data_IF_194335681145
#
_entry.id   IF_194335681145
#
_cell.length_a   1.000
_cell.length_b   1.000
_cell.length_c   1.000
_cell.angle_alpha   90.00
_cell.angle_beta   90.00
_cell.angle_gamma   90.00
#
_symmetry.space_group_name_H-M   'P 1'
#
loop_
_entity.id
_entity.type
_entity.pdbx_description
1 polymer ?
#
# COMPACT_ATOMS: atom_id res chain seq x y z
N UNK A 1 43.48 -38.46 15.64
CA UNK A 1 44.69 -38.06 15.39
C UNK A 1 45.40 -37.19 15.03
N UNK A 2 44.65 -35.97 15.21
CA UNK A 2 44.53 -34.47 14.27
C UNK A 2 43.99 -33.24 15.22
N UNK A 3 43.89 -33.57 16.70
CA UNK A 3 43.43 -32.19 17.20
C UNK A 3 44.44 -31.76 18.59
N UNK A 4 45.73 -31.62 18.46
CA UNK A 4 47.01 -31.80 19.15
C UNK A 4 47.73 -30.56 18.76
N UNK A 5 47.69 -29.34 18.23
CA UNK A 5 48.69 -28.73 17.42
C UNK A 5 47.85 -27.12 17.09
N UNK A 6 47.06 -26.36 18.14
CA UNK A 6 46.75 -25.01 18.25
C UNK A 6 46.63 -24.69 19.69
N UNK A 7 47.33 -24.53 20.04
CA UNK A 7 47.41 -23.90 21.48
C UNK A 7 49.05 -23.86 21.96
N UNK A 8 49.81 -23.13 21.67
CA UNK A 8 50.49 -22.09 21.99
C UNK A 8 50.88 -21.11 20.77
N UNK A 9 50.09 -20.04 21.46
CA UNK A 9 50.74 -18.91 20.77
C UNK A 9 50.52 -17.31 21.51
N UNK A 10 51.35 -17.27 22.75
CA UNK A 10 51.06 -16.35 23.82
C UNK A 10 51.04 -15.02 23.09
N UNK A 11 49.82 -14.73 24.39
CA UNK A 11 49.78 -13.12 23.74
C UNK A 11 50.62 -12.30 24.28
N UNK A 12 51.20 -10.86 23.91
CA UNK A 12 52.37 -10.25 24.46
C UNK A 12 51.68 -9.39 25.38
N UNK A 13 52.64 -8.99 26.49
CA UNK A 13 52.11 -8.02 27.60
C UNK A 13 51.83 -6.60 26.92
N UNK A 14 50.52 -6.04 27.92
CA UNK A 14 50.12 -5.24 28.21
C UNK A 14 51.09 -3.84 28.32
N UNK A 15 51.72 -3.44 27.85
CA UNK A 15 52.66 -2.05 27.56
C UNK A 15 51.66 -0.58 28.14
N UNK A 16 51.53 -0.44 28.93
CA UNK A 16 51.33 0.98 29.61
C UNK A 16 50.16 1.99 29.50
N UNK A 17 49.64 2.45 30.39
CA UNK A 17 48.73 3.43 30.46
C UNK A 17 48.93 4.61 29.60
N UNK A 18 48.28 5.08 28.23
CA UNK A 18 47.64 6.34 28.35
C UNK A 18 46.90 6.54 28.88
N UNK A 19 47.21 7.79 30.26
CA UNK A 19 46.60 8.79 30.69
C UNK A 19 45.63 9.87 29.67
N UNK A 20 44.22 9.47 29.69
CA UNK A 20 43.24 10.06 28.92
C UNK A 20 43.89 11.79 29.79
N UNK A 21 44.55 12.67 28.98
CA UNK A 21 44.31 14.38 28.99
C UNK A 21 43.10 14.14 28.27
N UNK A 22 42.05 14.67 28.29
CA UNK A 22 41.34 15.29 27.98
C UNK A 22 39.95 15.12 28.71
N UNK A 23 39.09 16.11 29.13
CA UNK A 23 37.65 16.50 29.30
C UNK A 23 36.91 15.49 28.80
N UNK A 24 35.80 14.65 29.15
CA UNK A 24 34.74 14.27 28.48
C UNK A 24 34.39 15.48 27.60
N UNK A 25 34.65 15.54 26.40
CA UNK A 25 33.58 16.34 25.46
C UNK A 25 31.94 15.06 25.15
N UNK A 26 31.32 15.32 26.05
CA UNK A 26 29.91 15.28 26.20
C UNK A 26 29.18 15.77 24.73
N UNK A 27 29.15 14.40 23.75
CA UNK A 27 28.36 15.00 22.37
C UNK A 27 27.17 14.93 22.91
N UNK A 28 26.85 16.24 22.64
CA UNK A 28 25.73 16.40 23.16
C UNK A 28 24.87 15.86 22.12
N UNK A 29 24.29 14.65 22.75
CA UNK A 29 22.58 14.24 21.67
C UNK A 29 22.00 14.81 21.34
N UNK A 30 21.98 15.93 20.28
CA UNK A 30 20.99 16.97 19.88
C UNK A 30 19.87 16.44 19.80
N UNK A 31 19.05 16.22 20.76
CA UNK A 31 18.05 15.67 21.02
C UNK A 31 17.31 14.65 19.68
N UNK A 32 17.18 13.87 20.02
CA UNK A 32 16.14 12.82 19.87
C UNK A 32 14.85 12.84 19.81
N UNK A 33 14.41 14.25 19.72
CA UNK A 33 12.85 15.19 19.92
C UNK A 33 12.63 15.72 18.96
N UNK A 34 13.48 15.97 18.16
CA UNK A 34 13.10 16.85 16.59
C UNK A 34 13.00 15.95 15.45
N UNK A 35 13.32 14.55 15.64
CA UNK A 35 13.30 13.48 14.41
C UNK A 35 11.81 13.02 14.18
N UNK A 36 10.64 13.19 15.47
CA UNK A 36 9.53 12.04 15.40
C UNK A 36 8.67 13.27 15.04
N UNK A 37 8.64 14.72 15.06
CA UNK A 37 8.48 16.15 14.09
C UNK A 37 8.85 16.36 12.65
N UNK A 38 9.79 16.31 12.63
CA UNK A 38 10.41 16.27 11.22
C UNK A 38 9.60 15.12 10.17
N UNK A 39 9.81 13.95 10.92
CA UNK A 39 9.27 12.94 9.65
C UNK A 39 7.81 12.84 9.68
N UNK A 40 6.84 13.96 10.64
CA UNK A 40 5.56 14.03 10.64
C UNK A 40 5.63 15.41 9.52
N UNK A 41 6.16 15.85 9.77
CA UNK A 41 6.02 17.43 8.55
C UNK A 41 6.35 17.10 7.15
N UNK A 42 7.49 15.66 7.53
CA UNK A 42 7.75 15.70 5.80
C UNK A 42 6.63 14.43 5.23
N UNK A 43 5.84 13.74 6.28
CA UNK A 43 4.78 12.93 5.89
C UNK A 43 3.66 13.79 5.90
N UNK A 44 3.43 15.57 6.33
CA UNK A 44 2.24 15.98 6.24
C UNK A 44 2.18 16.71 4.36
N UNK A 45 3.30 17.01 4.10
CA UNK A 45 3.67 17.39 3.07
C UNK A 45 3.72 16.91 2.06
N UNK A 46 3.86 15.41 1.97
CA UNK A 46 4.10 14.68 1.19
C UNK A 46 2.49 14.46 0.80
N UNK A 47 1.81 14.17 1.41
CA UNK A 47 0.22 13.94 1.38
C UNK A 47 -0.47 15.20 0.81
N UNK A 48 -0.08 16.80 1.41
CA UNK A 48 -0.43 17.82 0.32
C UNK A 48 -0.25 17.37 -0.89
N UNK A 49 1.30 17.44 -1.41
CA UNK A 49 1.65 17.30 -3.06
C UNK A 49 0.57 16.20 -3.57
N UNK A 50 0.43 15.03 -3.07
CA UNK A 50 -0.45 13.83 -3.47
C UNK A 50 -2.29 14.33 -3.86
N UNK A 51 -2.52 15.07 -2.66
CA UNK A 51 -3.52 15.41 -2.54
C UNK A 51 -3.78 16.66 -3.78
N UNK A 52 -3.01 17.69 -4.24
CA UNK A 52 -3.16 18.47 -4.96
C UNK A 52 -2.71 17.75 -6.33
N UNK A 53 -2.23 16.65 -6.54
CA UNK A 53 -1.61 15.90 -7.71
C UNK A 53 -3.33 15.16 -7.99
N UNK A 54 -3.94 14.28 -6.85
CA UNK A 54 -5.23 13.74 -7.12
C UNK A 54 -6.50 14.80 -7.79
N UNK A 55 -6.38 16.08 -7.35
CA UNK A 55 -7.03 17.13 -7.62
C UNK A 55 -6.97 17.05 -9.32
N UNK A 56 -5.86 17.38 -9.63
CA UNK A 56 -5.21 18.10 -11.01
C UNK A 56 -5.82 16.60 -12.06
N UNK A 57 -5.81 15.48 -11.21
CA UNK A 57 -6.54 14.25 -12.36
C UNK A 57 -7.97 14.08 -12.24
N UNK A 58 -7.99 14.84 -11.46
CA UNK A 58 -9.94 15.12 -11.23
C UNK A 58 -10.46 15.94 -12.61
N UNK A 59 -9.32 17.14 -12.17
CA UNK A 59 -9.89 18.21 -13.47
C UNK A 59 -9.98 18.40 -14.61
N UNK A 60 -8.63 17.51 -14.72
CA UNK A 60 -7.54 17.36 -16.13
C UNK A 60 -7.12 16.41 -16.82
N UNK A 61 -7.14 15.28 -15.78
CA UNK A 61 -6.64 13.90 -16.43
C UNK A 61 -5.80 13.69 -16.13
N UNK A 62 -5.41 12.68 -16.25
CA UNK A 62 -3.61 12.09 -15.69
C UNK A 62 -2.75 12.99 -16.26
N UNK A 63 -2.95 12.63 -17.80
CA UNK A 63 -2.07 13.94 -18.81
C UNK A 63 -1.93 15.45 -18.02
N UNK A 64 -2.59 16.20 -17.81
CA UNK A 64 -2.67 17.19 -17.14
C UNK A 64 -1.59 17.08 -15.63
N UNK A 65 -1.09 15.87 -15.71
CA UNK A 65 -0.31 15.93 -14.09
C UNK A 65 1.03 16.11 -14.44
N UNK A 66 1.80 16.86 -14.58
CA UNK A 66 3.14 17.78 -14.25
C UNK A 66 3.83 17.41 -13.30
N UNK A 67 4.95 17.59 -12.82
CA UNK A 67 5.95 17.68 -11.84
C UNK A 67 5.65 19.59 -11.75
N UNK A 68 5.65 20.04 -12.64
CA UNK A 68 5.49 21.24 -12.54
C UNK A 68 4.11 22.02 -12.17
N UNK A 69 2.86 21.45 -12.45
CA UNK A 69 1.49 21.57 -11.98
C UNK A 69 1.05 21.53 -11.00
N UNK A 70 1.67 20.38 -10.27
CA UNK A 70 1.87 19.79 -9.01
C UNK A 70 2.31 20.71 -7.92
N UNK A 71 3.86 21.14 -8.46
CA UNK A 71 4.55 22.22 -7.93
C UNK A 71 3.69 23.55 -7.45
N UNK A 72 2.83 24.10 -8.67
CA UNK A 72 2.10 25.41 -8.10
C UNK A 72 0.76 25.08 -7.27
N UNK A 73 0.15 24.02 -7.63
CA UNK A 73 -1.16 23.59 -6.94
C UNK A 73 -0.77 23.57 -5.62
N UNK A 74 0.45 22.73 -5.36
CA UNK A 74 0.73 22.78 -3.73
C UNK A 74 1.39 23.73 -3.02
N UNK A 75 1.83 25.02 -4.37
CA UNK A 75 2.49 26.31 -3.60
C UNK A 75 3.77 26.12 -3.34
N UNK A 76 4.79 24.88 -3.44
CA UNK A 76 6.01 24.68 -3.35
C UNK A 76 6.92 24.46 -4.67
N UNK A 77 8.27 25.08 -4.56
CA UNK A 77 9.20 25.16 -5.14
C UNK A 77 9.14 23.48 -5.88
N UNK A 78 9.52 23.53 -7.38
CA UNK A 78 9.88 22.76 -8.16
C UNK A 78 10.42 21.58 -7.98
N UNK A 79 11.93 22.03 -7.47
CA UNK A 79 12.84 21.30 -6.82
C UNK A 79 12.21 20.28 -6.14
N UNK A 80 11.34 20.80 -5.02
CA UNK A 80 10.98 19.85 -4.27
C UNK A 80 10.33 18.48 -4.33
N UNK A 81 9.01 18.80 -4.94
CA UNK A 81 8.30 17.76 -6.11
C UNK A 81 9.34 16.92 -6.13
N UNK A 82 10.60 17.24 -7.66
CA UNK A 82 11.25 16.48 -7.74
C UNK A 82 12.17 15.72 -6.72
N UNK A 83 12.78 15.89 -6.00
CA UNK A 83 13.47 15.82 -4.35
C UNK A 83 12.65 14.68 -3.97
N UNK A 84 10.94 14.30 -3.91
CA UNK A 84 10.13 13.88 -2.94
C UNK A 84 10.00 12.76 -4.26
N UNK A 85 9.76 13.02 -5.51
CA UNK A 85 9.30 11.82 -6.60
C UNK A 85 9.93 11.29 -7.34
N UNK A 86 11.23 11.74 -7.85
CA UNK A 86 12.19 11.34 -9.13
C UNK A 86 11.83 12.17 -10.26
N UNK A 87 10.77 11.44 -10.58
CA UNK A 87 9.93 11.79 -11.95
C UNK A 87 8.02 11.74 -11.35
N UNK A 88 7.88 11.92 -12.78
CA UNK A 88 5.75 11.73 -13.25
C UNK A 88 5.72 10.51 -12.81
N UNK A 89 6.89 9.58 -13.14
CA UNK A 89 6.38 7.93 -13.19
C UNK A 89 6.40 7.18 -11.66
N UNK A 90 7.40 8.36 -10.40
CA UNK A 90 6.95 8.44 -9.27
C UNK A 90 6.32 8.99 -8.47
N UNK A 91 5.65 10.09 -9.40
CA UNK A 91 4.67 10.77 -8.81
C UNK A 91 3.28 9.96 -8.75
N UNK A 92 2.87 9.20 -9.82
CA UNK A 92 2.06 8.50 -10.39
C UNK A 92 2.11 7.10 -9.32
N UNK A 93 3.29 6.71 -9.36
CA UNK A 93 3.06 5.40 -7.89
C UNK A 93 2.90 5.81 -7.04
N UNK A 94 3.17 6.96 -6.42
CA UNK A 94 2.91 7.24 -5.07
C UNK A 94 1.94 7.86 -4.78
N UNK A 95 1.17 8.16 -5.92
CA UNK A 95 -0.52 8.02 -6.32
C UNK A 95 -1.27 7.42 -5.83
N UNK A 96 -1.04 5.93 -6.25
CA UNK A 96 -1.74 4.92 -6.64
C UNK A 96 -1.50 4.36 -5.22
N UNK A 97 -0.41 4.78 -4.48
CA UNK A 97 0.21 3.73 -3.43
C UNK A 97 -0.72 4.61 -1.82
N UNK A 98 -0.68 5.48 -2.37
CA UNK A 98 -1.24 6.73 -1.12
C UNK A 98 -2.99 6.23 -1.10
N UNK A 99 -3.87 6.31 -2.78
CA UNK A 99 -5.27 5.63 -2.61
C UNK A 99 -5.05 4.31 -1.96
N UNK A 100 -4.55 3.07 -2.38
CA UNK A 100 -3.89 1.77 -1.51
C UNK A 100 -4.40 2.23 0.16
N UNK A 101 -3.23 2.88 0.47
CA UNK A 101 -3.28 3.73 2.17
C UNK A 101 -4.72 3.73 2.35
N UNK A 102 -5.37 4.45 1.95
CA UNK A 102 -6.65 5.50 2.36
C UNK A 102 -7.94 4.28 2.16
N UNK A 103 -7.85 3.37 1.19
CA UNK A 103 -8.67 2.02 1.13
C UNK A 103 -8.40 1.48 2.37
N UNK A 104 -7.24 0.83 2.74
CA UNK A 104 -6.64 -0.04 3.52
C UNK A 104 -7.20 0.85 5.05
N UNK A 105 -6.84 2.29 5.22
CA UNK A 105 -7.37 2.84 6.77
C UNK A 105 -8.72 2.60 6.61
N UNK A 106 -9.84 2.84 5.23
CA UNK A 106 -11.31 2.86 5.48
C UNK A 106 -12.18 1.93 5.89
N UNK A 107 -11.13 0.78 5.54
CA UNK A 107 -11.42 -0.96 5.59
C UNK A 107 -11.07 -1.67 7.35
N UNK A 108 -9.78 -0.83 7.90
CA UNK A 108 -9.50 -1.24 9.15
C UNK A 108 -10.07 0.12 10.10
N UNK A 109 -10.24 1.06 10.17
CA UNK A 109 -11.27 2.02 10.65
C UNK A 109 -12.23 2.94 10.50
N UNK A 110 -12.38 3.21 9.06
CA UNK A 110 -13.72 4.05 9.06
C UNK A 110 -14.50 3.16 9.17
N UNK A 111 -15.82 4.06 8.53
CA UNK A 111 -17.45 3.81 9.27
C UNK A 111 -18.03 2.50 8.04
N UNK A 112 -19.32 1.72 8.98
CA UNK A 112 -19.73 0.74 8.17
C UNK A 112 -20.38 0.87 7.11
N UNK A 113 -20.38 0.20 5.53
CA UNK A 113 -20.22 -1.01 6.30
C UNK A 113 -18.64 -1.38 5.57
N UNK A 114 -17.96 -0.91 5.12
CA UNK A 114 -16.40 -0.97 4.59
C UNK A 114 -15.65 -1.24 6.32
N UNK A 115 -15.81 -0.58 7.29
CA UNK A 115 -15.23 -0.54 7.89
C UNK A 115 -15.81 -1.72 9.03
N UNK A 116 -14.99 -1.74 10.70
CA UNK A 116 -15.90 -2.34 11.91
C UNK A 116 -17.20 -1.96 12.69
N UNK A 117 -17.60 -2.97 12.72
CA UNK A 117 -19.18 -2.65 12.97
C UNK A 117 -19.97 -3.02 12.21
N UNK A 118 -19.66 -3.73 10.96
CA UNK A 118 -20.77 -4.38 10.37
C UNK A 118 -20.81 -5.76 10.64
N UNK A 119 -21.47 -6.43 9.95
CA UNK A 119 -21.11 -8.22 9.70
C UNK A 119 -20.20 -8.32 8.76
N UNK A 120 -19.33 -9.47 8.73
CA UNK A 120 -18.22 -9.88 8.21
C UNK A 120 -18.84 -9.98 6.38
N UNK A 121 -19.83 -10.36 6.62
CA UNK A 121 -20.29 -10.63 5.18
C UNK A 121 -20.62 -9.30 4.41
N UNK A 122 -21.55 -8.35 4.99
CA UNK A 122 -21.81 -6.73 4.50
C UNK A 122 -20.31 -6.05 4.44
N UNK A 123 -19.12 -6.34 5.19
CA UNK A 123 -17.62 -5.42 4.67
C UNK A 123 -17.46 -6.47 3.86
N UNK A 124 -17.32 -7.78 3.72
CA UNK A 124 -16.87 -8.13 2.26
C UNK A 124 -17.47 -7.89 1.35
N UNK A 125 -18.49 -7.66 0.77
CA UNK A 125 -19.32 -7.10 0.44
C UNK A 125 -19.01 -5.35 -0.55
N UNK A 126 -19.21 -4.89 0.40
CA UNK A 126 -18.62 -3.48 0.75
C UNK A 126 -17.19 -2.96 -0.04
N UNK A 127 -16.54 -4.51 0.42
CA UNK A 127 -14.89 -4.00 0.28
C UNK A 127 -15.10 -4.30 -1.50
N UNK A 128 -15.07 -5.46 -1.86
CA UNK A 128 -15.03 -5.61 -3.50
C UNK A 128 -15.56 -4.33 -4.13
N UNK A 129 -16.95 -3.63 -3.83
CA UNK A 129 -17.23 -2.60 -4.32
C UNK A 129 -16.81 -1.46 -4.74
N UNK A 130 -16.27 -1.13 -3.19
CA UNK A 130 -14.98 -0.27 -3.15
C UNK A 130 -13.71 -0.23 -4.14
N UNK A 131 -13.31 -1.39 -4.32
CA UNK A 131 -12.27 -1.86 -4.68
C UNK A 131 -12.47 -1.83 -6.52
N UNK A 132 -13.46 -2.02 -7.16
CA UNK A 132 -14.46 -2.14 -8.21
C UNK A 132 -14.13 -0.37 -8.43
N UNK A 133 -15.09 0.04 -8.03
CA UNK A 133 -14.96 1.66 -8.31
C UNK A 133 -14.02 2.32 -8.39
N UNK A 134 -12.92 2.30 -7.26
CA UNK A 134 -11.61 2.63 -7.53
C UNK A 134 -10.75 2.37 -8.25
N UNK A 135 -10.59 0.87 -8.59
CA UNK A 135 -9.76 0.49 -10.07
C UNK A 135 -10.10 0.74 -10.91
N UNK A 136 -11.66 0.98 -11.57
CA UNK A 136 -12.38 1.77 -12.70
C UNK A 136 -11.75 3.25 -12.64
N UNK A 137 -11.60 4.12 -11.35
CA UNK A 137 -11.50 5.59 -11.39
C UNK A 137 -9.46 5.58 -11.43
N UNK A 138 -8.71 4.56 -11.24
CA UNK A 138 -7.59 5.02 -11.37
C UNK A 138 -6.94 4.12 -12.69
N UNK A 139 -7.61 3.79 -13.37
CA UNK A 139 -7.20 3.09 -14.31
C UNK A 139 -6.15 3.72 -15.44
N UNK A 140 -6.53 5.10 -15.73
CA UNK A 140 -5.90 5.54 -16.66
C UNK A 140 -4.62 6.12 -15.92
N UNK A 141 -4.77 6.52 -14.28
CA UNK A 141 -3.05 6.64 -13.74
C UNK A 141 -2.38 5.26 -13.36
N UNK A 142 -2.74 3.98 -13.32
CA UNK A 142 -2.19 2.65 -13.88
C UNK A 142 -1.41 3.14 -15.02
N UNK A 143 -2.15 3.06 -15.84
CA UNK A 143 -1.87 2.97 -18.02
C UNK A 143 -0.30 3.54 -18.10
N UNK A 144 -0.32 5.00 -17.17
CA UNK A 144 0.20 6.24 -17.73
C UNK A 144 1.58 5.61 -16.45
N UNK A 145 1.47 5.18 -15.35
CA UNK A 145 2.81 4.55 -14.45
C UNK A 145 3.25 3.01 -14.88
N UNK A 146 2.70 2.96 -15.90
CA UNK A 146 2.94 2.23 -16.77
C UNK A 146 3.92 0.77 -15.36
N UNK A 147 3.09 0.70 -14.74
CA UNK A 147 3.18 -0.50 -13.64
C UNK A 147 3.12 -1.89 -14.26
N UNK A 148 4.51 -2.55 -14.61
CA UNK A 148 4.77 -4.15 -15.11
C UNK A 148 3.89 -5.16 -14.65
N UNK A 149 3.55 -6.12 -15.11
CA UNK A 149 2.76 -7.37 -14.50
C UNK A 149 2.64 -7.88 -13.94
N UNK A 150 4.38 -8.53 -13.54
CA UNK A 150 4.82 -8.94 -12.54
C UNK A 150 5.78 -8.69 -11.18
N UNK A 151 5.06 -7.54 -11.20
CA UNK A 151 5.48 -7.35 -9.67
C UNK A 151 3.77 -6.74 -9.20
N UNK A 152 2.90 -7.10 -9.59
CA UNK A 152 1.27 -6.66 -9.09
C UNK A 152 0.90 -7.33 -7.96
N UNK A 153 1.28 -8.98 -7.42
CA UNK A 153 1.22 -9.41 -7.07
C UNK A 153 1.93 -9.68 -5.92
N UNK A 154 3.28 -9.12 -5.73
CA UNK A 154 4.12 -9.43 -4.88
C UNK A 154 3.79 -7.99 -3.94
N UNK A 155 3.33 -6.84 -4.41
CA UNK A 155 3.15 -5.65 -3.86
C UNK A 155 2.46 -5.71 -2.30
N UNK A 156 3.06 -5.17 -1.61
CA UNK A 156 2.28 -5.13 -0.17
C UNK A 156 1.28 -4.50 0.12
N UNK A 157 0.21 -4.01 -0.72
CA UNK A 157 -1.13 -3.47 -0.70
C UNK A 157 -2.18 -4.25 -1.31
N UNK A 158 -1.61 -5.23 -2.27
CA UNK A 158 -1.99 -6.25 -2.71
C UNK A 158 -1.91 -7.16 -1.89
N UNK A 159 -1.34 -7.60 -1.33
CA UNK A 159 -1.29 -8.72 -0.02
C UNK A 159 -2.40 -8.44 1.31
N UNK A 160 -1.95 -7.27 1.51
CA UNK A 160 -2.91 -6.25 2.28
C UNK A 160 -4.76 -6.73 1.83
N UNK A 161 -4.94 -6.35 0.89
CA UNK A 161 -5.96 -6.53 0.49
C UNK A 161 -6.47 -7.89 0.74
N UNK A 162 -5.65 -9.06 0.13
CA UNK A 162 -5.72 -10.59 0.18
C UNK A 162 -6.38 -11.20 1.35
N UNK A 163 -5.08 -10.34 2.75
CA UNK A 163 -5.40 -10.65 4.09
C UNK A 163 -6.63 -10.67 3.99
N UNK A 164 -7.13 -8.89 4.25
CA UNK A 164 -8.12 -8.56 4.84
C UNK A 164 -9.85 -9.59 4.52
N UNK A 165 -9.71 -9.87 3.14
CA UNK A 165 -10.23 -11.05 2.33
C UNK A 165 -10.49 -12.24 3.16
N UNK A 166 -9.27 -13.04 3.48
CA UNK A 166 -8.88 -13.89 4.20
C UNK A 166 -9.51 -13.68 5.50
N UNK A 167 -9.34 -12.86 6.51
CA UNK A 167 -10.14 -12.75 7.66
C UNK A 167 -11.45 -12.56 7.91
N UNK A 168 -11.87 -12.06 6.77
CA UNK A 168 -13.74 -11.88 6.40
C UNK A 168 -13.90 -13.10 5.95
N UNK A 169 -13.26 -14.17 5.25
CA UNK A 169 -13.85 -15.46 4.97
C UNK A 169 -13.60 -16.40 6.33
N UNK A 170 -12.58 -15.74 6.72
CA UNK A 170 -12.50 -17.40 8.28
C UNK A 170 -13.53 -17.09 8.99
N UNK A 171 -13.94 -15.95 9.52
CA UNK A 171 -15.42 -15.66 9.89
C UNK A 171 -16.47 -15.37 9.51
N UNK A 172 -16.98 -15.97 7.97
CA UNK A 172 -17.98 -16.27 7.69
C UNK A 172 -18.19 -17.96 7.08
N UNK A 173 -16.92 -18.56 6.71
CA UNK A 173 -17.19 -19.74 6.06
C UNK A 173 -15.59 -20.60 6.75
N UNK A 174 -15.08 -20.82 7.69
CA UNK A 174 -14.36 -21.13 8.42
C UNK A 174 -13.71 -22.57 8.35
N UNK A 175 -14.70 -23.58 8.22
CA UNK A 175 -14.22 -25.35 7.00
C UNK A 175 -13.59 -25.09 5.84
N UNK A 176 -14.11 -23.44 4.67
CA UNK A 176 -13.23 -23.73 3.56
C UNK A 176 -12.22 -23.18 4.14
N UNK A 177 -10.88 -23.32 2.25
CA UNK A 177 -10.21 -23.06 2.05
C UNK A 177 -9.83 -21.45 1.82
N UNK A 178 -10.04 -20.46 2.94
CA UNK A 178 -10.25 -19.43 2.98
C UNK A 178 -8.72 -18.63 2.05
N UNK A 179 -8.07 -18.73 2.03
CA UNK A 179 -6.32 -18.90 1.29
C UNK A 179 -6.78 -18.46 0.08
N UNK A 180 -7.37 -19.91 -0.56
CA UNK A 180 -7.45 -19.81 -1.84
C UNK A 180 -8.87 -19.25 -2.16
N UNK A 181 -9.94 -19.18 -1.74
CA UNK A 181 -11.04 -18.26 -2.19
C UNK A 181 -10.66 -16.86 -1.95
N UNK A 182 -9.83 -16.69 -1.17
CA UNK A 182 -9.93 -15.18 -1.15
C UNK A 182 -8.83 -14.45 -2.44
N UNK A 183 -7.79 -15.28 -2.81
CA UNK A 183 -7.00 -14.88 -4.41
C UNK A 183 -8.01 -15.23 -5.34
N UNK A 184 -9.41 -16.43 -5.09
CA UNK A 184 -10.11 -16.32 -6.48
C UNK A 184 -10.71 -15.06 -6.47
N UNK A 185 -11.61 -14.38 -5.16
CA UNK A 185 -11.79 -13.14 -5.41
C UNK A 185 -11.06 -12.03 -5.63
N UNK A 186 -9.78 -12.06 -5.41
CA UNK A 186 -8.92 -11.12 -5.73
C UNK A 186 -8.82 -10.81 -6.84
N UNK A 187 -8.91 -11.90 -7.72
CA UNK A 187 -8.82 -12.15 -9.07
C UNK A 187 -9.86 -11.71 -10.21
N UNK A 188 -11.20 -11.79 -9.34
CA UNK A 188 -12.59 -10.96 -9.67
C UNK A 188 -12.23 -9.02 -9.97
N UNK A 189 -11.15 -8.98 -8.62
CA UNK A 189 -11.10 -7.66 -8.53
C UNK A 189 -9.75 -7.18 -9.09
N UNK A 190 -9.06 -7.95 -10.15
CA UNK A 190 -7.92 -7.69 -10.56
C UNK A 190 -8.51 -6.55 -12.23
N UNK A 191 -7.47 -5.09 -11.45
CA UNK A 191 -7.99 -4.06 -12.52
C UNK A 191 -7.34 -4.30 -13.83
N UNK A 192 -7.00 -5.17 -14.35
CA UNK A 192 -6.63 -5.76 -15.81
C UNK A 192 -7.91 -6.63 -16.28
N UNK A 193 -8.65 -7.09 -15.59
CA UNK A 193 -9.93 -7.77 -15.71
C UNK A 193 -10.86 -6.55 -15.40
N UNK A 194 -11.17 -5.81 -14.97
CA UNK A 194 -11.87 -4.66 -14.43
C UNK A 194 -11.48 -3.78 -16.06
N UNK A 195 -10.87 -3.31 -16.35
CA UNK A 195 -10.43 -2.88 -17.32
C UNK A 195 -11.12 -3.11 -19.10
N UNK A 196 -10.75 -4.62 -18.80
CA UNK A 196 -11.19 -5.32 -20.28
C UNK A 196 -12.56 -5.43 -20.45
N UNK A 197 -13.32 -5.91 -19.08
CA UNK A 197 -14.65 -5.50 -18.66
C UNK A 197 -15.47 -4.65 -19.52
N UNK A 198 -14.81 -3.42 -19.10
CA UNK A 198 -15.53 -2.01 -19.21
C UNK A 198 -15.29 -1.74 -20.32
N UNK A 199 -14.14 -1.37 -20.62
CA UNK A 199 -13.58 -0.44 -21.72
C UNK A 199 -13.42 -1.30 -23.05
N UNK A 200 -12.70 -2.54 -23.47
CA UNK A 200 -13.05 -3.22 -24.27
C UNK A 200 -14.75 -3.78 -24.56
N UNK A 201 -15.28 -4.55 -23.52
CA UNK A 201 -16.61 -5.56 -23.57
C UNK A 201 -17.81 -4.60 -23.55
N UNK A 202 -17.31 -3.10 -23.08
CA UNK A 202 -18.38 -2.26 -22.80
C UNK A 202 -19.44 -2.92 -21.21
N UNK A 203 -19.43 -3.55 -20.62
CA UNK A 203 -19.73 -3.56 -20.04
C UNK A 203 -19.84 -2.01 -18.78
N UNK A 204 -21.15 -2.53 -18.18
CA UNK A 204 -21.67 -1.13 -17.27
C UNK A 204 -21.04 -1.97 -15.83
N UNK A 205 -20.51 -0.70 -15.23
CA UNK A 205 -19.95 -0.89 -13.58
C UNK A 205 -21.22 -1.70 -12.42
N UNK A 206 -22.50 -1.90 -12.99
CA UNK A 206 -23.11 -2.14 -12.04
C UNK A 206 -23.55 -3.57 -12.08
N UNK A 207 -23.08 -3.99 -13.20
CA UNK A 207 -23.09 -5.20 -13.98
C UNK A 207 -21.99 -6.28 -13.13
N UNK A 208 -21.13 -5.48 -12.57
CA UNK A 208 -19.74 -6.05 -12.27
C UNK A 208 -19.80 -6.06 -10.80
N UNK A 209 -20.65 -4.89 -10.30
CA UNK A 209 -20.97 -5.00 -8.65
C UNK A 209 -22.23 -6.20 -8.21
N UNK A 210 -23.08 -6.15 -9.35
CA UNK A 210 -24.22 -7.19 -8.69
C UNK A 210 -23.36 -8.83 -9.09
N UNK A 211 -22.31 -8.66 -10.23
CA UNK A 211 -21.47 -10.10 -10.04
C UNK A 211 -21.00 -10.34 -8.89
N UNK A 212 -19.87 -9.36 -8.60
CA UNK A 212 -19.41 -9.56 -7.16
C UNK A 212 -20.42 -9.76 -5.76
N UNK A 213 -21.40 -9.19 -5.99
CA UNK A 213 -22.31 -9.33 -5.07
C UNK A 213 -22.76 -10.71 -4.82
N UNK A 214 -23.17 -11.45 -6.34
CA UNK A 214 -23.40 -12.43 -6.27
C UNK A 214 -22.57 -13.59 -6.01
N UNK A 215 -21.58 -13.45 -6.95
CA UNK A 215 -20.21 -14.40 -6.65
C UNK A 215 -19.87 -14.25 -5.01
N UNK A 216 -19.77 -13.39 -3.67
CA UNK A 216 -19.90 -13.05 -2.48
C UNK A 216 -20.90 -14.31 -1.86
N UNK A 217 -21.73 -14.12 -2.38
CA UNK A 217 -23.13 -15.01 -1.96
C UNK A 217 -23.25 -16.34 -2.17
N UNK A 218 -22.95 -16.83 -3.27
CA UNK A 218 -22.07 -18.42 -3.72
C UNK A 218 -21.36 -18.60 -2.98
N UNK A 219 -20.42 -18.28 -2.79
CA UNK A 219 -18.96 -18.88 -2.01
C UNK A 219 -18.94 -18.78 -0.61
N UNK A 220 -19.86 -18.05 -0.35
CA UNK A 220 -19.94 -18.17 1.36
C UNK A 220 -21.78 -19.12 1.98
N UNK A 221 -22.02 -19.64 0.76
CA UNK A 221 -23.26 -20.21 1.14
C UNK A 221 -22.59 -21.56 1.90
N UNK A 222 -22.47 -22.26 3.22
CA UNK A 222 -22.24 -23.34 3.91
C UNK A 222 -23.16 -24.14 2.86
N UNK A 223 -21.97 -25.33 2.38
CA UNK A 223 -22.86 -26.67 1.66
C UNK A 223 -23.39 -27.31 3.14
N UNK A 224 -24.12 -27.38 3.23
CA UNK A 224 -25.29 -28.50 3.38
C UNK A 224 -24.59 -29.58 3.51
N UNK A 225 -24.16 -30.41 4.63
CA UNK A 225 -23.66 -31.56 4.58
C UNK A 225 -24.49 -32.64 3.64
N UNK A 226 -24.13 -33.16 2.59
CA UNK A 226 -24.95 -34.50 2.45
C UNK A 226 -25.28 -35.55 2.64
#
# INVERSE_FOLDING_TARGET
MLYAVLMSSALPPFSESVQPSGEPQLLQLSSLEDEPCLRADAARNRARLLEAAARLIAEHGVDGVTMEAVAVAADVGKGTVFRRFGDRTGLLMALLDHSAKKLQADFLGGPPPLGPGAPPLDRLRAFGVAVLYRSAEQLDLRLAAQAGPNRRYAHASVQALALHVTVLLRQIVPDADCEVLAQVLMGYLDPGLIHYLTRERGMPMERLEAGWVDLVARVTQTRSPA
#
